data_IF_443815930782
#
_entry.id   IF_443815930782
#
_cell.length_a   1.000
_cell.length_b   1.000
_cell.length_c   1.000
_cell.angle_alpha   90.00
_cell.angle_beta   90.00
_cell.angle_gamma   90.00
#
_symmetry.space_group_name_H-M   'P 1'
#
loop_
_entity.id
_entity.type
_entity.pdbx_description
1 polymer ?
#
# COMPACT_ATOMS: atom_id res chain seq x y z
N UNK A 1 0.33 -18.59 5.00
CA UNK A 1 -0.42 -17.99 6.03
C UNK A 1 -1.80 -17.99 6.09
N UNK A 2 -2.09 -19.05 6.86
CA UNK A 2 -3.32 -19.21 7.52
C UNK A 2 -4.44 -18.08 7.33
N UNK A 3 -5.85 -18.13 6.42
CA UNK A 3 -6.74 -16.92 5.76
C UNK A 3 -7.43 -16.90 7.23
N UNK A 4 -6.98 -16.93 8.25
CA UNK A 4 -7.81 -15.76 9.58
C UNK A 4 -6.52 -14.72 9.78
N UNK A 5 -5.49 -14.72 9.45
CA UNK A 5 -4.36 -13.91 9.65
C UNK A 5 -4.60 -12.93 9.15
N UNK A 6 -4.91 -13.12 7.47
CA UNK A 6 -5.50 -12.21 6.00
C UNK A 6 -6.44 -11.62 6.16
N UNK A 7 -7.38 -12.13 6.84
CA UNK A 7 -8.74 -11.68 6.77
C UNK A 7 -8.32 -10.56 8.16
N UNK A 8 -8.23 -10.70 9.10
CA UNK A 8 -7.61 -10.02 10.57
C UNK A 8 -7.16 -8.68 9.74
N UNK A 9 -6.02 -8.95 9.27
CA UNK A 9 -5.55 -7.57 8.86
C UNK A 9 -5.95 -7.14 7.48
N UNK A 10 -6.85 -7.53 6.74
CA UNK A 10 -7.51 -6.70 5.62
C UNK A 10 -8.65 -5.87 6.14
N UNK A 11 -9.46 -6.51 7.43
CA UNK A 11 -10.51 -5.71 8.31
C UNK A 11 -9.43 -4.67 9.02
N UNK A 12 -8.14 -4.56 9.61
CA UNK A 12 -8.20 -3.58 10.29
C UNK A 12 -7.37 -2.46 9.11
N UNK A 13 -6.86 -2.98 7.33
CA UNK A 13 -7.34 -1.79 6.56
C UNK A 13 -8.57 -1.43 6.01
N UNK A 14 -9.51 -1.75 6.55
CA UNK A 14 -11.17 -1.63 6.29
C UNK A 14 -11.87 -2.14 5.41
N UNK A 15 -11.31 -3.31 4.95
CA UNK A 15 -11.99 -4.33 4.32
C UNK A 15 -13.08 -5.11 4.09
N UNK A 16 -14.10 -5.42 4.02
CA UNK A 16 -14.99 -6.76 4.25
C UNK A 16 -14.95 -7.93 3.69
N UNK A 17 -14.78 -8.70 3.47
CA UNK A 17 -14.66 -9.91 2.18
C UNK A 17 -15.28 -10.43 2.94
N UNK A 18 -15.97 -11.38 2.10
CA UNK A 18 -16.84 -13.00 2.79
C UNK A 18 -15.62 -13.54 2.24
N UNK A 19 -16.40 -15.16 2.50
CA UNK A 19 -14.94 -15.84 2.12
C UNK A 19 -14.77 -16.81 1.23
N UNK A 20 -15.20 -16.84 0.05
CA UNK A 20 -15.40 -17.20 -1.15
C UNK A 20 -14.61 -15.97 -1.69
N UNK A 21 -14.87 -14.99 -2.22
CA UNK A 21 -13.78 -13.66 -2.25
C UNK A 21 -12.48 -13.38 -0.95
N UNK A 22 -12.19 -13.72 -0.19
CA UNK A 22 -11.21 -14.21 0.38
C UNK A 22 -10.29 -15.30 -0.17
N UNK A 23 -10.88 -16.07 -0.57
CA UNK A 23 -9.95 -17.48 -1.09
C UNK A 23 -9.46 -17.15 -2.51
N UNK A 24 -10.18 -16.30 -3.21
CA UNK A 24 -10.15 -15.80 -4.56
C UNK A 24 -9.10 -15.19 -4.40
N UNK A 25 -9.61 -13.50 -4.22
CA UNK A 25 -8.83 -12.48 -4.51
C UNK A 25 -7.90 -12.56 -3.03
N UNK A 26 -7.62 -12.84 -1.93
CA UNK A 26 -6.78 -12.82 -0.54
C UNK A 26 -5.53 -12.75 -1.40
N UNK A 27 -4.55 -13.21 -2.22
CA UNK A 27 -3.30 -13.12 -2.42
C UNK A 27 -2.92 -11.82 -3.05
N UNK A 28 -4.40 -11.94 -4.20
CA UNK A 28 -3.85 -10.10 -4.90
C UNK A 28 -4.41 -9.53 -4.36
N UNK A 29 -4.98 -8.96 -3.41
CA UNK A 29 -5.32 -7.71 -2.14
C UNK A 29 -3.56 -7.13 -2.05
N UNK A 30 -2.36 -8.18 -2.32
CA UNK A 30 -0.93 -7.98 -1.87
C UNK A 30 -0.41 -6.72 -3.27
N UNK A 31 -1.01 -7.33 -4.29
CA UNK A 31 -0.62 -6.47 -5.67
C UNK A 31 -0.43 -5.70 -5.95
N UNK A 32 -1.10 -4.16 -4.94
CA UNK A 32 -0.50 -2.69 -4.99
C UNK A 32 0.55 -2.71 -3.85
N UNK A 33 0.62 -3.11 -2.97
CA UNK A 33 1.76 -3.02 -2.36
C UNK A 33 3.31 -3.93 -2.80
N UNK A 34 3.01 -4.93 -3.51
CA UNK A 34 4.36 -5.59 -3.95
C UNK A 34 4.71 -4.50 -5.20
N UNK A 35 3.84 -3.77 -6.14
CA UNK A 35 4.16 -3.08 -6.85
C UNK A 35 4.61 -1.35 -6.57
N UNK A 36 4.31 -1.03 -5.52
CA UNK A 36 4.69 0.39 -4.95
C UNK A 36 6.55 0.08 -4.03
N UNK A 37 5.99 -1.50 -3.05
CA UNK A 37 7.27 -1.59 -2.21
C UNK A 37 8.58 -2.39 -3.32
N UNK A 38 8.31 -2.56 -5.00
CA UNK A 38 9.47 -2.79 -5.95
C UNK A 38 10.13 -1.71 -6.13
N UNK A 39 8.79 -0.88 -7.06
CA UNK A 39 9.63 0.11 -7.67
C UNK A 39 9.89 1.49 -6.29
N UNK A 40 9.78 1.37 -5.29
CA UNK A 40 10.35 1.89 -4.14
C UNK A 40 11.35 1.69 -4.00
N UNK A 41 11.77 0.53 -4.00
CA UNK A 41 13.58 -0.31 -3.43
C UNK A 41 14.27 0.05 -4.58
N UNK A 42 13.66 0.08 -6.43
CA UNK A 42 14.39 0.59 -7.20
C UNK A 42 15.04 2.26 -7.28
N UNK A 43 14.16 3.09 -6.88
CA UNK A 43 14.05 4.21 -6.61
C UNK A 43 15.01 4.89 -5.63
N UNK A 44 15.09 4.19 -4.24
CA UNK A 44 16.00 4.02 -3.13
C UNK A 44 17.27 3.60 -4.15
N UNK A 45 17.35 2.44 -4.01
CA UNK A 45 18.95 1.72 -4.51
C UNK A 45 19.79 2.67 -5.62
N UNK A 46 19.02 3.33 -6.74
CA UNK A 46 19.24 4.50 -7.39
C UNK A 46 19.36 5.57 -7.02
N UNK A 47 18.96 5.79 -6.16
CA UNK A 47 18.88 7.39 -5.18
C UNK A 47 18.22 8.54 -5.72
N UNK A 48 17.10 7.52 -6.96
CA UNK A 48 16.51 8.25 -8.03
C UNK A 48 15.43 9.51 -7.48
N UNK A 49 15.68 10.59 -7.90
CA UNK A 49 14.56 11.52 -6.96
C UNK A 49 13.09 11.58 -7.92
N UNK A 50 12.90 11.26 -9.10
CA UNK A 50 12.82 10.78 -10.37
C UNK A 50 11.47 9.78 -9.87
N UNK A 51 11.85 8.72 -9.97
CA UNK A 51 11.07 7.75 -9.14
C UNK A 51 10.42 7.33 -8.15
N UNK A 52 11.37 8.06 -6.72
CA UNK A 52 10.80 8.66 -5.91
C UNK A 52 9.21 9.32 -5.66
N UNK A 53 9.54 10.55 -6.78
CA UNK A 53 8.38 11.81 -6.63
C UNK A 53 7.54 11.35 -7.54
N UNK A 54 7.77 10.52 -8.77
CA UNK A 54 6.75 9.41 -9.47
C UNK A 54 5.53 8.96 -8.72
N UNK A 55 6.00 8.04 -7.53
CA UNK A 55 5.74 7.28 -6.48
C UNK A 55 4.82 8.22 -5.69
N UNK A 56 5.16 8.72 -5.33
CA UNK A 56 4.48 10.02 -4.10
C UNK A 56 3.33 10.84 -5.15
N UNK A 57 3.30 10.86 -6.18
CA UNK A 57 2.46 11.23 -7.00
C UNK A 57 1.49 10.18 -6.87
N UNK A 58 1.42 8.91 -7.74
CA UNK A 58 0.63 8.06 -6.98
C UNK A 58 0.17 7.79 -5.88
N UNK A 59 0.80 7.76 -4.83
CA UNK A 59 0.43 7.48 -3.50
C UNK A 59 -0.61 9.00 -3.25
N UNK A 60 -0.42 9.90 -3.81
CA UNK A 60 -1.14 11.55 -3.54
C UNK A 60 -2.68 11.07 -4.33
N UNK A 61 -2.16 10.64 -5.44
CA UNK A 61 -3.55 10.56 -6.38
C UNK A 61 -4.48 9.74 -5.75
N UNK A 62 -4.11 8.74 -5.17
CA UNK A 62 -5.32 7.28 -4.29
C UNK A 62 -6.06 8.28 -3.08
N UNK A 63 -5.73 9.44 -2.95
CA UNK A 63 -6.54 9.74 -1.73
C UNK A 63 -7.63 10.37 -2.59
N UNK A 64 -7.65 10.87 -3.60
CA UNK A 64 -8.63 11.03 -4.64
C UNK A 64 -9.14 10.36 -5.25
N UNK A 65 -8.77 9.50 -5.59
CA UNK A 65 -9.20 8.22 -6.89
C UNK A 65 -10.26 7.53 -5.73
N UNK A 66 -11.22 6.92 -6.18
CA UNK A 66 -11.87 5.57 -5.66
C UNK A 66 -10.88 4.45 -5.00
N UNK A 67 -9.85 4.61 -6.30
CA UNK A 67 -9.48 3.06 -5.89
C UNK A 67 -7.38 3.06 -5.78
N UNK A 68 -6.41 3.02 -5.48
CA UNK A 68 -5.45 2.74 -5.81
C UNK A 68 -4.75 2.78 -7.68
N UNK A 69 -4.44 3.39 -7.94
CA UNK A 69 -3.91 3.52 -9.62
C UNK A 69 -3.61 1.40 -9.41
N UNK A 70 -2.71 0.88 -9.27
CA UNK A 70 -2.55 -0.59 -9.52
C UNK A 70 -3.58 -1.25 -9.92
N UNK A 71 -4.32 -0.69 -8.63
CA UNK A 71 -5.88 -1.75 -8.80
C UNK A 71 -6.52 -1.60 -9.72
N UNK A 72 -6.26 -0.40 -10.29
CA UNK A 72 -7.11 -0.49 -12.21
C UNK A 72 -6.09 -1.24 -13.06
N UNK A 73 -4.90 -1.41 -12.85
CA UNK A 73 -3.67 -2.28 -13.76
C UNK A 73 -4.26 -3.57 -13.53
N UNK A 74 -4.62 -4.18 -11.94
CA UNK A 74 -5.53 -5.42 -12.13
C UNK A 74 -7.06 -5.74 -12.39
N UNK A 75 -7.60 -4.43 -12.17
CA UNK A 75 -9.05 -5.11 -12.90
C UNK A 75 -9.62 -4.83 -14.02
N UNK A 76 -8.28 -4.08 -14.72
CA UNK A 76 -8.32 -4.03 -16.04
C UNK A 76 -7.76 -4.91 -17.19
N UNK A 77 -6.36 -5.15 -16.59
CA UNK A 77 -5.73 -6.10 -16.85
C UNK A 77 -5.68 -7.92 -17.02
N UNK A 78 -4.87 -7.50 -15.30
CA UNK A 78 -4.43 -9.07 -14.73
C UNK A 78 -5.80 -9.92 -14.46
N UNK A 79 -6.66 -9.53 -14.43
CA UNK A 79 -7.79 -10.22 -14.03
C UNK A 79 -8.68 -10.69 -15.07
N UNK A 80 -8.60 -10.54 -16.12
CA UNK A 80 -8.84 -10.84 -17.16
C UNK A 80 -7.75 -12.15 -18.34
N UNK A 81 -6.74 -12.09 -17.39
CA UNK A 81 -5.82 -13.35 -17.93
C UNK A 81 -5.85 -14.43 -16.61
N UNK A 82 -6.18 -13.98 -15.51
CA UNK A 82 -5.95 -14.91 -14.17
C UNK A 82 -7.31 -15.50 -13.76
N UNK A 83 -8.66 -14.68 -14.88
CA UNK A 83 -9.94 -15.27 -14.33
C UNK A 83 -10.83 -15.04 -12.93
N UNK A 84 -9.83 -13.54 -12.56
CA UNK A 84 -10.07 -13.69 -10.54
C UNK A 84 -11.37 -12.66 -10.78
N UNK A 85 -12.11 -12.58 -9.98
CA UNK A 85 -13.33 -11.53 -9.52
C UNK A 85 -12.13 -10.36 -9.44
N UNK A 86 -12.61 -8.75 -9.48
CA UNK A 86 -12.31 -7.47 -9.53
C UNK A 86 -11.78 -7.07 -7.85
N UNK A 87 -10.99 -6.68 -7.72
CA UNK A 87 -10.28 -6.33 -6.36
C UNK A 87 -11.58 -4.85 -6.23
N UNK A 88 -11.59 -4.49 -4.81
CA UNK A 88 -12.56 -4.26 -4.01
C UNK A 88 -11.91 -2.24 -4.16
N UNK A 89 -12.72 -1.77 -4.11
CA UNK A 89 -12.30 -0.21 -3.87
C UNK A 89 -11.63 0.54 -2.50
N UNK A 90 -10.83 1.58 -2.64
CA UNK A 90 -9.91 1.51 -1.64
C UNK A 90 -10.82 2.35 -0.73
N UNK A 91 -10.34 1.77 0.23
CA UNK A 91 -10.77 1.89 1.83
C UNK A 91 -9.89 3.76 2.57
N UNK A 92 -11.11 4.50 3.19
CA UNK A 92 -10.34 5.24 3.88
C UNK A 92 -8.82 4.97 4.68
N UNK A 93 -9.20 4.01 5.15
CA UNK A 93 -7.86 3.47 5.69
C UNK A 93 -6.78 3.69 4.73
N UNK A 94 -7.04 3.09 3.67
CA UNK A 94 -5.62 2.55 2.59
C UNK A 94 -5.51 4.11 1.97
N UNK A 95 -6.52 5.18 2.05
CA UNK A 95 -6.50 6.59 1.14
C UNK A 95 -5.57 7.05 2.49
N UNK A 96 -5.49 7.50 3.54
CA UNK A 96 -5.02 7.98 4.83
C UNK A 96 -3.53 7.19 4.74
N UNK A 97 -3.20 5.69 4.33
CA UNK A 97 -1.84 5.66 4.33
C UNK A 97 -1.22 5.81 2.94
N UNK A 98 -1.86 6.02 2.38
CA UNK A 98 -1.41 6.04 0.71
C UNK A 98 -0.69 7.75 0.72
N UNK A 99 -1.68 8.96 1.50
CA UNK A 99 -1.42 9.78 2.09
C UNK A 99 -0.47 10.05 2.65
N UNK A 100 0.08 9.81 3.71
CA UNK A 100 1.13 9.94 4.56
C UNK A 100 2.08 9.56 4.18
N UNK A 101 2.12 8.42 3.64
CA UNK A 101 3.37 7.66 2.49
C UNK A 101 3.64 8.23 1.29
N UNK A 102 2.74 9.34 1.10
CA UNK A 102 3.45 10.29 -0.33
C UNK A 102 3.78 11.58 0.10
N UNK A 103 3.49 12.01 1.17
CA UNK A 103 3.72 13.22 1.50
C UNK A 103 5.80 12.57 2.36
N UNK A 104 5.49 11.36 3.02
CA UNK A 104 6.90 11.01 3.75
C UNK A 104 7.96 11.17 2.26
N UNK A 105 7.18 10.09 1.13
CA UNK A 105 8.32 10.14 -0.28
C UNK A 105 8.38 11.80 -0.98
N UNK A 106 7.99 12.47 -0.30
CA UNK A 106 7.87 13.92 -1.43
C UNK A 106 9.33 14.42 -0.56
N UNK A 107 9.53 14.31 0.95
CA UNK A 107 10.64 14.47 1.64
C UNK A 107 12.08 13.73 1.21
N UNK A 108 11.62 12.28 0.90
CA UNK A 108 12.70 11.42 0.10
C UNK A 108 13.64 11.94 -0.21
N UNK A 109 12.78 11.80 -2.02
CA UNK A 109 12.68 12.78 -3.26
C UNK A 109 13.63 13.94 -2.79
N UNK A 110 13.12 15.24 -2.13
CA UNK A 110 13.98 15.84 -2.07
C UNK A 110 15.61 15.65 -1.41
N UNK A 111 15.45 14.66 0.03
CA UNK A 111 16.61 14.25 0.43
C UNK A 111 17.83 14.24 -0.67
N UNK A 112 17.12 13.08 -1.69
CA UNK A 112 17.90 12.36 -3.21
C UNK A 112 18.22 13.94 -3.54
N UNK A 113 17.74 14.77 -3.80
CA UNK A 113 17.60 15.92 -4.71
C UNK A 113 19.00 16.89 -4.23
N UNK A 114 18.56 16.46 -2.99
CA UNK A 114 19.39 18.34 -2.76
C UNK A 114 20.84 17.40 -2.42
N UNK A 115 21.63 16.40 -2.58
CA UNK A 115 22.35 15.42 -2.36
C UNK A 115 22.78 15.11 -0.97
N UNK A 116 21.53 14.93 0.07
CA UNK A 116 21.65 14.46 1.41
C UNK A 116 21.49 13.06 1.42
N UNK A 117 22.22 12.75 0.93
CA UNK A 117 21.92 10.83 0.15
C UNK A 117 21.88 10.25 1.37
N UNK A 118 22.69 10.28 2.14
CA UNK A 118 22.31 9.30 3.50
C UNK A 118 21.27 9.72 4.41
N UNK A 119 20.59 10.88 4.35
CA UNK A 119 19.01 11.13 5.01
C UNK A 119 17.87 10.02 3.53
N UNK A 120 17.96 10.23 2.44
CA UNK A 120 17.35 10.06 1.64
C UNK A 120 17.85 8.01 1.41
N UNK A 121 18.57 7.60 1.85
CA UNK A 121 18.69 6.11 1.88
C UNK A 121 18.01 5.53 3.21
N UNK A 122 18.59 6.63 4.35
CA UNK A 122 17.78 6.19 5.70
C UNK A 122 16.09 5.85 5.50
N UNK A 123 15.85 7.31 5.25
CA UNK A 123 13.93 7.91 5.36
C UNK A 123 13.66 6.47 4.24
N UNK A 124 14.21 6.59 2.88
CA UNK A 124 13.87 5.33 2.02
C UNK A 124 13.49 4.00 2.25
N UNK A 125 15.07 3.79 3.46
CA UNK A 125 15.11 2.28 3.22
C UNK A 125 13.88 1.86 4.59
N UNK A 126 13.99 3.00 5.18
CA UNK A 126 12.64 2.55 5.99
C UNK A 126 11.30 2.57 4.80
N UNK A 127 11.10 3.02 4.58
CA UNK A 127 9.73 3.23 4.01
C UNK A 127 9.85 1.84 3.18
N UNK A 128 10.96 1.09 2.72
CA UNK A 128 10.84 -0.36 1.60
C UNK A 128 10.49 -0.93 2.70
N UNK A 129 11.21 -0.72 3.63
CA UNK A 129 11.03 -1.81 4.97
C UNK A 129 9.63 -2.16 5.43
N UNK A 130 8.84 -1.18 5.47
CA UNK A 130 7.39 -1.03 5.78
C UNK A 130 6.65 -1.06 4.82
N UNK A 131 6.49 -0.94 3.00
CA UNK A 131 6.38 -1.29 1.64
C UNK A 131 6.31 -2.72 1.83
N UNK A 132 7.52 -3.56 2.31
CA UNK A 132 7.53 -4.72 2.20
C UNK A 132 6.88 -5.79 3.08
N UNK A 133 6.67 -5.28 4.63
CA UNK A 133 6.05 -5.88 5.42
C UNK A 133 4.33 -5.64 5.16
N UNK A 134 4.36 -4.63 4.46
CA UNK A 134 2.39 -4.61 4.25
C UNK A 134 2.45 -5.55 2.97
N UNK A 135 2.95 -5.63 2.03
CA UNK A 135 3.10 -6.69 0.87
C UNK A 135 3.32 -7.96 1.51
N UNK A 136 4.19 -8.15 2.36
CA UNK A 136 4.03 -9.73 2.44
C UNK A 136 3.30 -10.48 3.68
N UNK A 137 2.98 -9.41 4.63
CA UNK A 137 2.03 -9.81 5.78
C UNK A 137 0.56 -8.96 6.06
N UNK A 138 0.31 -8.13 4.71
CA UNK A 138 -0.63 -7.48 5.15
C UNK A 138 -0.83 -6.51 6.55
N UNK A 139 0.03 -6.71 7.10
CA UNK A 139 0.15 -5.86 8.09
C UNK A 139 0.62 -4.26 7.84
N UNK A 140 -0.47 -3.00 7.92
CA UNK A 140 -0.28 -1.65 7.66
C UNK A 140 -0.31 -0.89 8.49
N UNK A 141 0.68 -0.66 9.30
CA UNK A 141 1.31 0.42 10.44
C UNK A 141 0.07 1.69 10.70
N UNK A 142 0.30 2.41 8.96
CA UNK A 142 -0.85 3.48 8.94
C UNK A 142 -1.98 3.13 9.04
N UNK A 143 -2.70 2.55 8.71
CA UNK A 143 -4.39 1.93 9.20
C UNK A 143 -4.36 1.38 11.01
N UNK A 144 -3.25 0.69 11.44
CA UNK A 144 -3.66 0.36 12.82
C UNK A 144 -3.72 1.76 13.53
N UNK A 145 -2.61 3.04 13.00
CA UNK A 145 -3.12 4.49 13.71
C UNK A 145 -3.46 5.41 13.40
N UNK A 146 -4.65 4.76 11.92
CA UNK A 146 -5.78 5.79 11.84
C UNK A 146 -6.67 5.09 12.30
N UNK A 147 -6.75 3.65 12.22
CA UNK A 147 -7.72 2.75 13.64
C UNK A 147 -7.82 3.66 15.11
N UNK A 148 -6.53 3.50 15.58
CA UNK A 148 -6.43 4.45 16.78
C UNK A 148 -6.54 5.33 16.98
N UNK A 149 -6.37 6.39 15.81
CA UNK A 149 -6.67 8.10 16.23
C UNK A 149 -7.88 8.31 16.07
N UNK A 150 -8.82 7.26 15.35
CA UNK A 150 -10.69 7.69 14.81
C UNK A 150 -11.16 6.77 15.89
N UNK A 151 -10.99 6.18 16.89
CA UNK A 151 -11.56 5.06 18.00
C UNK A 151 -12.63 4.29 17.27
N UNK A 152 -12.23 3.64 15.81
CA UNK A 152 -12.64 2.60 14.86
C UNK A 152 -12.44 0.84 15.76
N UNK A 153 -13.80 1.07 16.51
CA UNK A 153 -13.55 -0.52 17.08
C UNK A 153 -13.08 -1.47 15.77
N UNK A 154 -12.85 -1.77 15.69
CA UNK A 154 -12.40 -3.33 14.80
C UNK A 154 -13.70 -4.12 15.17
N UNK A 155 -14.44 -4.21 14.20
CA UNK A 155 -15.67 -5.23 14.24
C UNK A 155 -15.00 -6.62 13.38
N UNK A 156 -14.37 -7.31 14.66
CA UNK A 156 -14.35 -8.61 14.14
C UNK A 156 -15.55 -9.72 14.06
N UNK A 157 -15.81 -10.32 13.14
CA UNK A 157 -17.19 -11.00 12.81
C UNK A 157 -17.12 -11.87 13.60
N UNK A 158 -18.22 -12.61 14.40
CA UNK A 158 -18.68 -12.86 15.83
C UNK A 158 -18.32 -14.15 15.19
#
# INVERSE_FOLDING_TARGET
MDNHHTRKYLQIQGFNLDDDALAEIGQWMRWPYVFCASILAVGVALASPGIIWTLSAIAIATVFLPSHPFNYVYNYGVRHLTGTCPLPQGTVQGKFSCGVGGVWLVGTGAAFFTGATTVGYVSGGVMVAMATLVATTHVCIPSMIYNALFERKQTQPA
#
